data_IF_453046178437
#
_entry.id   IF_453046178437
#
_cell.length_a   1.000
_cell.length_b   1.000
_cell.length_c   1.000
_cell.angle_alpha   90.00
_cell.angle_beta   90.00
_cell.angle_gamma   90.00
#
_symmetry.space_group_name_H-M   'P 1'
#
loop_
_entity.id
_entity.type
_entity.pdbx_description
1 polymer ?
#
# COMPACT_ATOMS: atom_id res chain seq x y z
N UNK A 1 30.39 0.63 -0.94
CA UNK A 1 29.57 -0.27 -0.16
C UNK A 1 28.43 0.55 -0.84
N UNK A 2 27.95 -0.45 -1.83
CA UNK A 2 26.15 -0.40 -2.02
C UNK A 2 25.39 -1.50 -0.94
N UNK A 3 24.59 -0.74 0.26
CA UNK A 3 23.98 -1.52 0.57
C UNK A 3 22.92 -2.02 0.44
N UNK A 4 22.51 -3.43 0.45
CA UNK A 4 22.00 -4.34 -0.15
C UNK A 4 20.18 -3.11 -0.01
N UNK A 5 19.58 -3.01 -0.70
CA UNK A 5 18.51 -2.38 -0.90
C UNK A 5 17.26 -2.97 -0.01
N UNK A 6 17.16 -2.23 1.33
CA UNK A 6 16.17 -2.92 2.11
C UNK A 6 14.74 -2.96 1.68
N UNK A 7 14.18 -4.76 1.68
CA UNK A 7 12.95 -4.88 1.50
C UNK A 7 11.97 -4.09 1.62
N UNK A 8 11.87 -3.10 2.37
CA UNK A 8 11.19 -2.19 2.46
C UNK A 8 11.35 -0.97 1.71
N UNK A 9 12.65 -0.57 1.08
CA UNK A 9 12.69 0.65 0.00
C UNK A 9 12.46 -0.32 -1.38
N UNK A 10 13.06 -1.28 -1.76
CA UNK A 10 12.34 -2.25 -3.13
C UNK A 10 11.42 -1.75 -3.01
N UNK A 11 10.05 -2.21 -2.08
CA UNK A 11 8.50 -1.96 -2.11
C UNK A 11 8.28 -1.07 -2.12
N UNK A 12 8.82 -0.14 -1.59
CA UNK A 12 8.18 1.41 -1.74
C UNK A 12 8.51 1.94 -3.33
N UNK A 13 9.90 1.90 -3.76
CA UNK A 13 9.65 1.91 -4.99
C UNK A 13 9.10 0.94 -6.38
N UNK A 14 8.63 -0.07 -5.86
CA UNK A 14 7.96 -0.78 -6.71
C UNK A 14 6.38 0.10 -6.64
N UNK A 15 5.94 0.05 -5.58
CA UNK A 15 4.89 1.15 -5.57
C UNK A 15 4.81 2.40 -5.82
N UNK A 16 5.79 3.04 -6.23
CA UNK A 16 6.46 4.71 -6.66
C UNK A 16 5.60 5.29 -5.27
N UNK A 17 6.12 4.77 -3.70
CA UNK A 17 6.25 5.31 -2.75
C UNK A 17 7.21 6.19 -2.07
N UNK A 18 7.34 6.80 -0.95
CA UNK A 18 8.28 6.79 0.06
C UNK A 18 8.59 5.58 0.81
N UNK A 19 9.40 5.35 1.22
CA UNK A 19 9.45 4.21 2.19
C UNK A 19 8.53 4.44 3.31
N UNK A 20 8.30 5.56 4.13
CA UNK A 20 7.49 6.01 5.34
C UNK A 20 6.23 5.61 4.36
N UNK A 21 5.90 6.33 3.74
CA UNK A 21 4.43 5.78 2.92
C UNK A 21 4.54 4.55 3.06
N UNK A 22 4.87 3.49 2.46
CA UNK A 22 4.86 2.44 2.50
C UNK A 22 5.03 1.98 4.01
N UNK A 23 5.66 2.03 4.79
CA UNK A 23 5.00 1.35 6.14
C UNK A 23 3.94 2.32 6.37
N UNK A 24 3.19 3.30 6.48
CA UNK A 24 1.65 3.59 6.39
C UNK A 24 0.97 3.12 5.73
N UNK A 25 1.00 2.53 4.93
CA UNK A 25 0.80 1.61 3.76
C UNK A 25 0.09 -0.05 4.50
N UNK A 26 1.16 -0.49 5.36
CA UNK A 26 1.29 -1.48 5.42
C UNK A 26 0.16 -1.70 7.30
N UNK A 27 0.61 -0.96 7.73
CA UNK A 27 -0.15 -0.09 9.12
C UNK A 27 -1.92 0.31 8.55
N UNK A 28 -1.48 0.47 7.47
CA UNK A 28 -3.50 0.80 6.81
C UNK A 28 -4.18 -0.18 6.63
N UNK A 29 -3.71 -1.09 5.87
CA UNK A 29 -3.79 -3.02 5.77
C UNK A 29 -4.02 -3.43 7.17
N UNK A 30 -3.43 -3.11 8.02
CA UNK A 30 -4.14 -4.12 9.25
C UNK A 30 -5.10 -3.45 10.01
N UNK A 31 -4.99 -1.64 9.67
CA UNK A 31 -6.11 -1.46 10.34
C UNK A 31 -7.62 -1.38 9.74
N UNK A 32 -7.18 -1.95 8.27
CA UNK A 32 -8.85 -2.21 7.55
C UNK A 32 -8.98 -3.71 8.14
N UNK A 33 -8.38 -4.55 8.26
CA UNK A 33 -8.55 -5.73 8.58
C UNK A 33 -9.02 -6.11 9.98
N UNK A 34 -8.67 -5.05 11.08
CA UNK A 34 -8.92 -4.83 12.25
C UNK A 34 -10.80 -4.57 12.13
N UNK A 35 -11.20 -4.29 11.22
CA UNK A 35 -12.54 -3.23 10.76
C UNK A 35 -12.57 -1.91 11.10
N UNK A 36 -11.11 -1.46 11.07
CA UNK A 36 -11.36 -0.19 11.56
C UNK A 36 -12.10 0.51 10.28
N UNK A 37 -12.85 2.18 10.49
CA UNK A 37 -12.89 3.10 9.68
C UNK A 37 -11.16 4.38 8.71
N UNK A 38 -11.72 4.23 7.72
CA UNK A 38 -10.81 5.04 6.58
C UNK A 38 -10.10 6.43 7.84
N UNK A 39 -10.84 7.22 8.30
CA UNK A 39 -11.03 7.98 8.99
C UNK A 39 -10.27 8.21 10.12
N UNK A 40 -10.83 6.79 11.21
CA UNK A 40 -10.24 6.71 12.69
C UNK A 40 -8.60 5.96 12.13
N UNK A 41 -8.25 5.47 10.97
CA UNK A 41 -6.68 4.66 10.48
C UNK A 41 -6.25 5.96 10.08
N UNK A 42 -6.56 7.37 9.54
CA UNK A 42 -6.11 8.24 9.14
C UNK A 42 -5.52 9.27 10.59
N UNK A 43 -6.30 9.39 11.49
CA UNK A 43 -5.69 9.75 12.60
C UNK A 43 -4.99 9.17 13.30
N UNK A 44 -4.92 7.54 13.40
CA UNK A 44 -4.02 6.68 13.97
C UNK A 44 -2.09 6.97 13.00
N UNK A 45 -2.27 7.27 11.85
CA UNK A 45 -1.32 7.68 11.25
C UNK A 45 -0.67 8.59 11.15
N UNK A 46 -1.63 9.49 12.00
CA UNK A 46 -1.28 11.30 11.58
C UNK A 46 -1.14 11.61 10.27
N UNK A 47 -2.02 11.68 9.39
CA UNK A 47 -1.67 12.08 8.00
C UNK A 47 -3.39 12.22 7.82
N UNK A 48 -4.03 13.25 6.62
CA UNK A 48 -4.67 14.38 6.22
C UNK A 48 -5.88 12.84 5.50
N UNK A 49 -7.07 12.86 5.57
CA UNK A 49 -7.83 12.16 5.63
C UNK A 49 -8.03 11.88 3.14
N UNK A 50 -7.28 12.92 3.00
CA UNK A 50 -7.17 12.93 1.08
C UNK A 50 -5.84 11.89 0.99
N UNK A 51 -4.84 12.32 2.12
CA UNK A 51 -3.68 11.05 1.84
C UNK A 51 -3.73 9.75 2.15
N UNK A 52 -4.41 9.95 3.04
CA UNK A 52 -5.22 8.32 3.45
C UNK A 52 -5.91 7.01 2.02
N UNK A 53 -7.01 8.33 1.54
CA UNK A 53 -7.56 7.72 0.63
C UNK A 53 -6.39 7.58 -0.23
N UNK A 54 -5.62 8.19 -1.07
CA UNK A 54 -4.79 8.61 -1.72
C UNK A 54 -3.76 6.52 -1.87
N UNK A 55 -3.44 6.53 -0.19
CA UNK A 55 -3.00 5.44 -0.25
C UNK A 55 -3.80 4.12 -0.59
N UNK A 56 -4.69 4.77 0.31
CA UNK A 56 -5.98 2.90 -0.14
C UNK A 56 -6.55 2.79 -1.20
N UNK A 57 -6.34 3.90 -2.28
CA UNK A 57 -6.55 3.60 -3.68
C UNK A 57 -5.51 2.94 -4.32
N UNK A 58 -4.17 3.04 -3.67
CA UNK A 58 -3.15 3.03 -4.70
C UNK A 58 -2.96 1.37 -4.54
N UNK A 59 -2.72 0.96 -3.31
CA UNK A 59 -2.58 -0.07 -2.56
C UNK A 59 -4.10 -1.10 -2.51
N UNK A 60 -4.79 -0.59 -3.05
CA UNK A 60 -6.33 -1.22 -3.15
C UNK A 60 -6.82 -2.25 -2.05
N UNK A 61 -6.60 -1.00 -0.94
CA UNK A 61 -7.09 -0.90 0.58
C UNK A 61 -8.55 -0.71 0.28
N UNK A 62 -9.62 -1.51 1.46
CA UNK A 62 -10.65 -1.80 1.47
C UNK A 62 -11.08 -1.57 2.53
N UNK A 63 -11.90 -0.64 2.80
CA UNK A 63 -12.59 0.05 4.56
C UNK A 63 -14.03 -0.57 4.90
N UNK A 64 -14.46 -0.56 5.27
CA UNK A 64 -15.99 -0.37 5.68
C UNK A 64 -16.69 0.60 5.12
N UNK A 65 -15.94 2.22 5.71
CA UNK A 65 -16.61 3.39 5.09
C UNK A 65 -15.43 3.80 3.60
N UNK A 66 -15.01 3.72 3.16
CA UNK A 66 -14.75 3.70 1.83
C UNK A 66 -13.96 2.51 0.98
N UNK A 67 -14.51 2.21 0.05
CA UNK A 67 -13.74 0.82 -0.88
C UNK A 67 -13.16 1.57 -2.54
N UNK A 68 -11.90 2.11 -2.25
CA UNK A 68 -11.74 2.27 -3.48
C UNK A 68 -12.56 1.30 -5.06
N UNK A 69 -12.44 2.44 -6.20
CA UNK A 69 -13.08 1.12 -6.91
C UNK A 69 -14.65 0.46 -7.34
N UNK A 70 -15.53 0.78 -5.58
CA UNK A 70 -16.77 0.51 -6.28
C UNK A 70 -17.46 0.91 -6.94
N UNK A 71 -17.22 2.24 -7.63
CA UNK A 71 -17.95 2.44 -8.93
C UNK A 71 -17.65 2.12 -9.99
N UNK A 72 -16.49 1.03 -10.04
CA UNK A 72 -16.07 0.33 -11.79
C UNK A 72 -16.40 -0.75 -11.06
N UNK A 73 -16.47 -1.43 -9.91
CA UNK A 73 -16.95 -3.15 -9.79
C UNK A 73 -18.50 -2.98 -10.03
N UNK A 74 -19.43 -1.68 -9.67
CA UNK A 74 -20.64 -1.55 -10.20
C UNK A 74 -21.11 -1.59 -11.39
N UNK A 75 -20.12 -1.35 -12.26
CA UNK A 75 -20.33 -1.14 -13.94
C UNK A 75 -19.39 -2.36 -14.47
N UNK A 76 -19.53 -3.46 -13.36
CA UNK A 76 -19.00 -4.75 -14.14
C UNK A 76 -17.42 -4.67 -14.55
N UNK A 77 -16.71 -3.36 -14.63
CA UNK A 77 -15.60 -3.15 -15.10
C UNK A 77 -14.00 -3.90 -13.96
N UNK A 78 -13.27 -4.41 -14.08
CA UNK A 78 -12.34 -4.87 -13.47
C UNK A 78 -11.95 -3.72 -12.64
N UNK A 79 -11.15 -3.84 -11.53
CA UNK A 79 -10.14 -3.36 -10.31
C UNK A 79 -8.83 -2.72 -11.59
N UNK A 80 -8.35 -1.78 -11.16
CA UNK A 80 -6.91 -1.75 -11.65
C UNK A 80 -6.20 -2.42 -10.80
N UNK A 81 -5.46 -3.33 -11.70
CA UNK A 81 -4.06 -3.95 -11.03
C UNK A 81 -3.21 -2.94 -10.09
N UNK A 82 -2.50 -3.43 -9.02
CA UNK A 82 -1.80 -2.40 -7.98
C UNK A 82 -0.90 -2.13 -8.76
N UNK A 83 -0.09 -0.61 -8.40
CA UNK A 83 0.79 -0.20 -9.74
C UNK A 83 2.02 -0.52 -9.25
N UNK A 84 2.41 -2.31 -9.63
CA UNK A 84 3.90 -2.27 -9.94
C UNK A 84 4.55 -1.56 -10.84
N UNK A 85 5.39 -0.76 -10.66
CA UNK A 85 6.51 0.01 -11.31
C UNK A 85 7.60 -1.27 -11.77
N UNK A 86 7.62 -1.56 -12.87
CA UNK A 86 8.88 -2.84 -13.22
C UNK A 86 10.26 -2.05 -12.82
N UNK A 87 10.60 -2.48 -11.37
CA UNK A 87 11.51 -2.97 -10.92
C UNK A 87 12.61 -3.91 -11.87
N UNK A 88 13.40 -3.45 -12.76
CA UNK A 88 14.50 -4.50 -13.57
C UNK A 88 15.01 -5.72 -12.14
N UNK A 89 14.40 -7.04 -12.73
CA UNK A 89 14.83 -8.09 -11.52
C UNK A 89 16.17 -8.48 -10.84
N UNK A 90 16.42 -8.97 -10.17
CA UNK A 90 15.30 -9.75 -9.08
C UNK A 90 16.53 -9.48 -7.39
N UNK A 91 15.61 -9.67 -6.32
CA UNK A 91 16.19 -9.86 -5.23
C UNK A 91 16.84 -11.66 -4.80
N UNK A 92 17.86 -11.72 -6.17
CA UNK A 92 17.75 -13.76 -5.57
C UNK A 92 18.93 -13.81 -4.57
N UNK A 93 19.07 -13.17 -3.71
CA UNK A 93 20.44 -12.94 -2.58
C UNK A 93 19.53 -13.21 -0.98
N UNK A 94 18.51 -13.18 -1.23
CA UNK A 94 18.02 -13.15 0.40
C UNK A 94 17.80 -14.57 1.00
N UNK A 95 18.98 -15.47 1.73
CA UNK A 95 18.71 -16.59 2.18
C UNK A 95 17.79 -16.58 3.14
N UNK A 96 16.89 -17.49 3.06
CA UNK A 96 15.42 -17.56 3.16
C UNK A 96 15.33 -17.90 5.03
N UNK A 97 16.39 -18.96 5.18
CA UNK A 97 16.69 -18.62 6.82
C UNK A 97 18.13 -19.33 6.98
N UNK A 98 18.87 -18.77 7.57
CA UNK A 98 20.32 -19.28 8.03
C UNK A 98 20.37 -19.03 9.73
#
# INVERSE_FOLDING_TARGET
MDSPAYLMDQFAARCGLTPMMAKRGLLLQAYADDGRTLKASARLLSISDASCKELARKLLIDFPDYRPYQRLEKKGLPRPIPATRDIALPASELPMFA
#
